data_IF_739371171324
#
_entry.id   IF_739371171324
#
_cell.length_a   1.000
_cell.length_b   1.000
_cell.length_c   1.000
_cell.angle_alpha   90.00
_cell.angle_beta   90.00
_cell.angle_gamma   90.00
#
_symmetry.space_group_name_H-M   'P 1'
#
loop_
_entity.id
_entity.type
_entity.pdbx_description
1 polymer ?
#
# COMPACT_ATOMS: atom_id res chain seq x y z
N UNK A 1 -3.16 17.45 12.42
CA UNK A 1 -2.25 15.98 11.72
C UNK A 1 -1.45 16.06 10.59
N UNK A 2 -0.26 16.24 10.29
CA UNK A 2 0.24 16.22 9.13
C UNK A 2 0.00 15.20 8.20
N UNK A 3 -0.21 15.16 7.06
CA UNK A 3 -0.81 13.93 5.82
C UNK A 3 0.92 13.16 5.64
N UNK A 4 1.08 12.35 6.10
CA UNK A 4 1.81 10.93 5.70
C UNK A 4 2.21 11.17 4.33
N UNK A 5 3.25 11.50 3.80
CA UNK A 5 3.82 10.94 2.44
C UNK A 5 4.23 9.58 2.09
N UNK A 6 4.24 8.65 1.21
CA UNK A 6 3.68 6.95 1.09
C UNK A 6 4.74 7.42 -0.64
N UNK A 7 6.27 6.93 -0.32
CA UNK A 7 6.80 7.18 -1.96
C UNK A 7 6.21 5.47 -2.70
N UNK A 8 5.47 5.59 -3.77
CA UNK A 8 5.00 4.77 -4.86
C UNK A 8 6.22 3.92 -4.93
N UNK A 9 6.45 2.57 -4.81
CA UNK A 9 7.69 1.44 -5.68
C UNK A 9 8.46 2.40 -5.14
N UNK A 10 9.13 3.12 -3.73
CA UNK A 10 10.14 4.37 -3.88
C UNK A 10 10.31 5.10 -4.68
N UNK A 11 8.98 5.73 -4.89
CA UNK A 11 8.94 7.27 -5.25
C UNK A 11 9.63 7.62 -7.09
N UNK A 12 9.64 6.67 -7.89
CA UNK A 12 11.02 6.58 -9.03
C UNK A 12 10.65 7.64 -10.21
N UNK A 13 9.41 8.34 -9.93
CA UNK A 13 8.95 9.28 -10.68
C UNK A 13 8.36 8.48 -11.88
N UNK A 14 8.36 8.43 -12.72
CA UNK A 14 7.61 7.97 -14.21
C UNK A 14 9.09 6.82 -14.68
N UNK A 15 10.29 6.79 -13.82
CA UNK A 15 11.05 5.49 -14.57
C UNK A 15 11.02 4.28 -13.81
N UNK A 16 9.88 3.45 -14.61
CA UNK A 16 9.29 2.05 -14.44
C UNK A 16 10.84 1.15 -14.12
N UNK A 17 11.97 1.22 -14.61
CA UNK A 17 13.01 0.40 -13.80
C UNK A 17 13.42 0.62 -12.96
N UNK A 18 13.52 2.05 -12.64
CA UNK A 18 13.67 2.41 -11.42
C UNK A 18 12.65 2.03 -9.76
N UNK A 19 11.29 1.78 -10.35
CA UNK A 19 10.51 1.37 -9.51
C UNK A 19 10.80 0.20 -8.77
N UNK A 20 10.52 -0.21 -7.27
CA UNK A 20 10.86 -1.50 -6.58
C UNK A 20 11.98 -1.63 -6.56
N UNK A 21 13.39 -0.98 -6.25
CA UNK A 21 14.30 -1.30 -6.15
C UNK A 21 14.96 -0.58 -5.11
N UNK A 22 15.98 -1.47 -4.44
CA UNK A 22 16.74 -0.61 -3.19
C UNK A 22 17.24 0.75 -3.56
N UNK A 23 17.55 0.98 -4.43
CA UNK A 23 18.20 2.34 -4.52
C UNK A 23 17.24 3.25 -4.53
N UNK A 24 15.73 2.99 -5.32
CA UNK A 24 14.95 3.79 -5.09
C UNK A 24 14.32 4.25 -3.55
N UNK A 25 14.27 2.64 -2.45
CA UNK A 25 14.32 2.55 -1.60
C UNK A 25 14.82 3.94 -0.77
N UNK A 26 16.02 3.89 -0.89
CA UNK A 26 17.23 4.45 -0.15
C UNK A 26 17.24 5.88 -0.46
N UNK A 27 16.96 6.46 -1.71
CA UNK A 27 16.56 7.90 -2.34
C UNK A 27 15.49 8.31 -1.69
N UNK A 28 13.95 7.62 -1.62
CA UNK A 28 12.93 8.01 -1.03
C UNK A 28 13.21 8.03 0.68
N UNK A 29 13.87 7.33 1.38
CA UNK A 29 14.48 7.84 2.66
C UNK A 29 15.32 8.57 2.81
N UNK A 30 16.28 9.22 2.06
CA UNK A 30 17.06 10.03 1.81
C UNK A 30 16.01 11.61 1.85
N UNK A 31 15.10 11.46 1.21
CA UNK A 31 14.11 12.56 0.99
C UNK A 31 13.17 12.73 1.96
N UNK A 32 13.40 12.16 3.27
CA UNK A 32 12.19 12.42 4.00
C UNK A 32 10.88 12.14 4.22
N UNK A 33 10.76 10.62 3.10
CA UNK A 33 9.64 10.14 2.84
C UNK A 33 8.81 9.73 4.39
N UNK A 34 8.00 9.54 4.65
CA UNK A 34 7.02 9.06 5.90
C UNK A 34 6.89 7.67 5.94
N UNK A 35 6.95 7.30 4.69
CA UNK A 35 6.64 5.59 3.98
C UNK A 35 7.32 5.53 2.89
N UNK A 36 7.84 4.16 2.87
CA UNK A 36 7.55 3.79 1.30
C UNK A 36 6.91 2.48 1.05
N UNK A 37 6.47 2.22 -0.44
CA UNK A 37 5.14 1.80 -0.88
C UNK A 37 6.22 0.81 -1.64
N UNK A 38 5.61 -0.35 -1.53
CA UNK A 38 6.55 -1.39 -2.54
C UNK A 38 5.20 -2.66 -2.49
N UNK A 39 5.61 -3.72 -3.55
CA UNK A 39 4.84 -4.27 -4.40
C UNK A 39 5.55 -5.56 -4.43
N UNK A 40 4.78 -6.54 -3.30
CA UNK A 40 5.41 -7.70 -2.27
C UNK A 40 4.91 -9.04 -3.50
N UNK A 41 5.50 -9.56 -4.23
CA UNK A 41 5.14 -10.56 -5.05
C UNK A 41 5.90 -12.55 -4.15
N UNK A 42 5.53 -13.50 -4.91
CA UNK A 42 6.58 -14.34 -5.11
C UNK A 42 7.01 -14.94 -5.87
N UNK A 43 8.13 -15.43 -6.01
CA UNK A 43 9.14 -15.81 -6.86
C UNK A 43 8.38 -17.59 -7.16
N UNK A 44 8.71 -18.08 -8.81
CA UNK A 44 8.34 -19.38 -8.96
C UNK A 44 8.59 -19.97 -8.05
N UNK A 45 10.02 -20.11 -7.41
CA UNK A 45 10.63 -21.22 -5.93
C UNK A 45 9.87 -20.70 -4.71
N UNK A 46 9.45 -19.59 -4.78
CA UNK A 46 8.90 -19.41 -3.40
C UNK A 46 9.45 -18.45 -2.67
N UNK A 47 10.30 -17.50 -3.60
CA UNK A 47 11.11 -16.34 -3.07
C UNK A 47 10.42 -15.55 -2.22
N UNK A 48 10.05 -14.56 -1.58
CA UNK A 48 9.29 -13.39 -0.75
C UNK A 48 10.41 -11.96 -2.07
N UNK A 49 9.69 -11.25 -2.96
CA UNK A 49 10.30 -10.68 -3.77
C UNK A 49 9.71 -9.30 -4.28
N UNK A 50 10.05 -8.13 -4.45
CA UNK A 50 9.94 -6.91 -4.58
C UNK A 50 9.88 -6.51 -6.12
N UNK A 51 8.62 -6.45 -6.65
CA UNK A 51 8.45 -5.52 -8.15
C UNK A 51 7.08 -5.57 -8.65
N UNK A 52 7.08 -4.47 -9.80
CA UNK A 52 5.47 -4.04 -10.49
C UNK A 52 4.98 -5.50 -10.58
N UNK A 53 5.47 -5.95 -11.67
CA UNK A 53 4.63 -7.28 -12.03
C UNK A 53 5.07 -8.54 -10.92
N UNK A 54 4.52 -9.78 -11.57
CA UNK A 54 4.93 -11.02 -10.49
C UNK A 54 5.66 -11.10 -11.75
N UNK A 55 6.92 -12.20 -11.14
CA UNK A 55 8.12 -12.54 -11.45
C UNK A 55 7.66 -13.38 -12.39
N UNK A 56 8.90 -14.05 -13.58
CA UNK A 56 8.37 -15.18 -14.50
C UNK A 56 9.81 -16.20 -14.04
N UNK A 57 10.72 -15.63 -13.40
CA UNK A 57 11.78 -16.37 -13.27
C UNK A 57 12.06 -16.03 -11.47
N UNK A 58 13.52 -16.41 -11.34
CA UNK A 58 13.63 -16.11 -9.70
C UNK A 58 14.66 -14.79 -9.68
N UNK A 59 14.75 -13.74 -10.84
CA UNK A 59 15.29 -12.47 -10.62
C UNK A 59 14.05 -11.49 -9.90
N UNK A 60 14.27 -10.91 -9.16
CA UNK A 60 14.09 -9.77 -8.30
C UNK A 60 15.21 -9.21 -7.53
N UNK A 61 14.15 -8.03 -6.81
CA UNK A 61 14.44 -7.92 -5.39
C UNK A 61 14.09 -8.52 -4.14
N UNK A 62 14.80 -8.64 -3.04
CA UNK A 62 14.48 -9.73 -2.03
C UNK A 62 13.39 -8.44 -1.11
N UNK A 63 12.48 -9.03 -0.72
CA UNK A 63 11.61 -8.34 0.41
C UNK A 63 12.50 -8.27 1.37
N UNK A 64 13.89 -9.04 2.15
CA UNK A 64 15.08 -8.94 3.42
C UNK A 64 15.55 -7.67 2.66
N UNK A 65 15.99 -7.22 1.90
CA UNK A 65 17.09 -6.12 1.14
C UNK A 65 16.48 -4.86 1.31
N UNK A 66 15.30 -4.79 0.28
CA UNK A 66 14.03 -3.57 0.94
C UNK A 66 13.74 -3.08 2.00
N UNK A 67 13.19 -4.26 3.10
CA UNK A 67 12.58 -3.83 4.25
C UNK A 67 14.54 -3.26 5.16
N UNK A 68 15.76 -4.09 4.80
CA UNK A 68 16.40 -3.30 5.19
C UNK A 68 17.08 -2.24 4.83
N UNK A 69 17.12 -1.82 3.60
CA UNK A 69 17.60 -0.45 3.10
C UNK A 69 16.13 0.82 3.94
N UNK A 70 14.99 0.02 4.46
CA UNK A 70 13.95 1.27 5.20
C UNK A 70 15.04 1.66 6.31
N UNK A 71 15.41 0.98 7.03
CA UNK A 71 15.94 0.79 8.45
C UNK A 71 15.13 1.35 9.12
N UNK A 72 15.45 2.35 10.11
CA UNK A 72 14.95 2.90 11.40
C UNK A 72 13.76 4.50 10.86
N UNK A 73 14.44 4.79 9.71
CA UNK A 73 13.77 5.90 9.34
C UNK A 73 12.59 6.34 8.69
N UNK A 74 11.86 5.58 8.09
CA UNK A 74 10.68 5.55 6.99
C UNK A 74 9.97 4.17 7.59
N UNK A 75 8.43 4.48 7.44
CA UNK A 75 7.60 3.09 8.21
C UNK A 75 7.73 2.46 6.19
N UNK A 76 6.85 0.88 6.91
CA UNK A 76 6.52 0.26 5.32
C UNK A 76 5.43 0.63 4.80
N UNK A 77 4.95 0.50 3.51
CA UNK A 77 3.71 0.61 3.30
C UNK A 77 3.84 -0.53 2.39
N UNK A 78 3.09 -2.10 2.76
CA UNK A 78 3.67 -3.25 2.35
C UNK A 78 2.12 -3.25 1.09
N UNK A 79 2.30 -3.49 0.17
CA UNK A 79 1.11 -4.01 -0.61
C UNK A 79 1.34 -5.27 -1.75
N UNK A 80 0.33 -5.88 -0.53
CA UNK A 80 0.30 -7.89 -0.75
C UNK A 80 -0.02 -7.80 -2.17
N UNK A 81 0.83 -8.46 -3.26
CA UNK A 81 0.37 -9.47 -4.58
C UNK A 81 0.26 -10.44 -4.78
N UNK A 82 0.04 -11.34 -3.47
CA UNK A 82 0.17 -12.72 -2.91
C UNK A 82 -1.26 -13.01 -2.66
N UNK A 83 -1.43 -14.54 -3.14
CA UNK A 83 -2.95 -15.15 -3.34
C UNK A 83 -2.97 -15.64 -1.86
N UNK A 84 -1.72 -16.32 -1.38
CA UNK A 84 -1.86 -17.11 -0.34
C UNK A 84 -0.41 -16.73 0.65
N UNK A 85 0.03 -17.10 1.77
CA UNK A 85 0.59 -17.04 2.70
C UNK A 85 1.36 -15.89 2.75
N UNK A 86 0.56 -14.93 3.00
CA UNK A 86 0.66 -13.47 2.96
C UNK A 86 1.28 -13.25 4.17
N UNK A 87 0.96 -13.52 5.66
CA UNK A 87 1.72 -13.62 6.55
C UNK A 87 2.76 -13.79 6.46
N UNK A 88 4.01 -14.45 5.60
CA UNK A 88 5.24 -14.66 5.45
C UNK A 88 5.81 -13.68 4.93
N UNK A 89 5.01 -13.17 4.17
CA UNK A 89 6.00 -11.32 4.04
C UNK A 89 5.55 -10.40 5.11
N UNK A 90 4.37 -10.12 5.86
CA UNK A 90 4.42 -9.38 7.04
C UNK A 90 4.98 -9.99 7.97
N UNK A 91 5.49 -11.26 8.29
CA UNK A 91 5.95 -11.41 9.65
C UNK A 91 7.91 -11.04 8.96
N UNK A 92 8.25 -11.11 7.88
CA UNK A 92 9.59 -10.52 7.61
C UNK A 92 9.84 -8.96 7.22
N UNK A 93 8.62 -8.15 7.35
CA UNK A 93 8.56 -6.69 7.89
C UNK A 93 8.47 -6.32 9.63
N UNK A 94 7.65 -7.15 10.23
CA UNK A 94 7.40 -7.25 11.47
C UNK A 94 8.65 -7.75 12.28
N UNK A 95 9.56 -8.40 11.64
CA UNK A 95 10.65 -8.63 12.48
C UNK A 95 11.65 -7.53 12.66
N UNK A 96 11.35 -6.61 11.41
CA UNK A 96 12.41 -5.71 11.33
C UNK A 96 11.97 -4.19 11.93
N UNK A 97 10.61 -4.02 12.01
CA UNK A 97 9.96 -2.67 12.05
C UNK A 97 8.86 -2.95 12.96
N UNK A 98 9.13 -1.71 14.17
CA UNK A 98 7.70 -1.41 14.72
C UNK A 98 6.40 -1.23 14.39
N UNK A 99 5.30 -2.00 14.96
CA UNK A 99 3.97 -1.98 14.29
C UNK A 99 3.54 -1.23 13.48
N UNK A 100 3.37 0.14 14.57
CA UNK A 100 2.88 1.77 14.30
C UNK A 100 3.97 2.48 12.84
N UNK A 101 4.88 1.38 12.68
CA UNK A 101 5.62 2.16 11.46
C UNK A 101 4.99 1.24 10.24
N UNK A 102 4.34 0.10 10.04
CA UNK A 102 3.58 -0.57 9.10
C UNK A 102 2.17 -0.38 9.08
N UNK A 103 2.30 -0.34 8.07
CA UNK A 103 0.67 -0.27 6.75
C UNK A 103 0.84 -1.78 5.57
N UNK A 104 0.02 -2.84 5.96
CA UNK A 104 0.21 -3.83 4.66
C UNK A 104 -1.71 -3.39 4.02
N UNK A 105 -1.38 -3.05 2.45
CA UNK A 105 -2.37 -3.27 2.25
C UNK A 105 -2.68 -4.68 1.02
N UNK A 106 -3.86 -4.67 0.55
CA UNK A 106 -3.74 -5.51 -0.67
C UNK A 106 -5.67 -5.13 -1.13
N UNK A 107 -5.59 -5.72 -2.94
CA UNK A 107 -6.89 -5.57 -3.54
C UNK A 107 -7.33 -7.22 -2.86
N UNK A 108 -7.07 -7.65 -2.27
CA UNK A 108 -7.61 -9.35 -2.45
C UNK A 108 -8.24 -9.56 -1.11
N UNK A 109 -9.76 -9.98 -1.11
CA UNK A 109 -11.08 -9.71 -0.32
C UNK A 109 -10.25 -10.32 0.84
N UNK A 110 -9.90 -11.64 0.31
CA UNK A 110 -9.81 -12.71 1.44
C UNK A 110 -8.60 -12.54 2.41
N UNK A 111 -7.40 -12.00 1.82
CA UNK A 111 -6.62 -11.80 2.49
C UNK A 111 -6.24 -10.90 3.86
N UNK A 112 -7.26 -10.14 3.72
CA UNK A 112 -7.65 -8.99 5.43
C UNK A 112 -8.33 -10.30 6.59
N UNK A 113 -9.13 -10.90 6.08
CA UNK A 113 -9.86 -11.64 7.74
C UNK A 113 -8.64 -12.69 8.00
N UNK A 114 -7.29 -13.45 6.82
CA UNK A 114 -6.81 -14.23 7.38
C UNK A 114 -5.29 -13.27 7.75
N UNK A 115 -4.90 -12.30 7.66
CA UNK A 115 -3.84 -12.09 8.19
C UNK A 115 -4.37 -11.24 9.65
N UNK A 116 -5.88 -10.91 9.49
CA UNK A 116 -6.45 -10.37 11.02
C UNK A 116 -6.60 -11.59 11.94
N UNK A 117 -6.69 -12.92 11.84
CA UNK A 117 -6.33 -14.06 12.39
C UNK A 117 -5.22 -13.97 12.70
N UNK A 118 -3.80 -13.97 11.49
CA UNK A 118 -2.73 -14.57 11.99
C UNK A 118 -2.34 -13.36 13.14
N UNK A 119 -2.72 -12.07 12.81
CA UNK A 119 -2.22 -10.77 13.70
C UNK A 119 -2.39 -10.84 14.91
N UNK A 120 -3.77 -11.50 15.54
CA UNK A 120 -4.09 -11.63 16.84
C UNK A 120 -2.75 -12.05 17.91
N UNK A 121 -2.37 -12.94 17.07
CA UNK A 121 -1.44 -14.15 17.90
C UNK A 121 0.68 -13.25 17.55
N UNK A 122 0.78 -12.51 16.92
CA UNK A 122 2.05 -12.64 15.96
C UNK A 122 2.05 -10.55 16.01
N UNK A 123 1.36 -10.08 15.48
CA UNK A 123 1.49 -8.86 15.47
C UNK A 123 0.57 -7.90 15.87
N UNK A 124 -0.56 -7.48 17.11
CA UNK A 124 -1.60 -7.31 17.96
C UNK A 124 -1.42 -5.80 17.01
N UNK A 125 -2.20 -4.92 16.34
CA UNK A 125 -2.91 -3.62 16.00
C UNK A 125 -1.98 -3.33 15.04
N UNK A 126 -1.68 -4.80 13.79
CA UNK A 126 -1.54 -4.44 13.10
C UNK A 126 -2.35 -3.50 12.01
N UNK A 127 -2.10 -2.27 11.05
CA UNK A 127 -2.85 -2.19 10.36
C UNK A 127 -3.11 -2.67 9.01
N UNK A 128 -4.36 -2.78 8.69
CA UNK A 128 -4.50 -3.56 7.54
C UNK A 128 -5.44 -2.95 6.58
N UNK A 129 -5.40 -2.52 5.25
CA UNK A 129 -6.19 -1.77 4.35
C UNK A 129 -6.61 -2.93 3.08
N UNK A 130 -7.60 -2.62 2.51
CA UNK A 130 -8.30 -2.91 1.44
C UNK A 130 -8.45 -2.04 -0.16
N UNK A 131 -7.40 -2.44 -0.74
CA UNK A 131 -7.78 -0.84 -2.08
C UNK A 131 -8.77 -0.94 -2.73
N UNK A 132 -9.57 -0.11 -3.20
CA UNK A 132 -10.35 0.00 -4.66
C UNK A 132 -9.96 -0.65 -5.69
N UNK A 133 -8.46 -0.83 -5.36
CA UNK A 133 -8.56 -1.89 -7.29
C UNK A 133 -8.66 -3.20 -7.42
N UNK A 134 -9.93 -3.72 -8.27
CA UNK A 134 -10.03 -4.64 -8.52
C UNK A 134 -9.15 -5.27 -9.14
N UNK A 135 -7.74 -6.09 -8.38
CA UNK A 135 -7.38 -7.19 -9.25
C UNK A 135 -8.03 -7.63 -10.22
N UNK A 136 -8.03 -7.56 -11.50
CA UNK A 136 -8.20 -8.58 -13.22
C UNK A 136 -7.48 -10.10 -12.59
N UNK A 137 -8.15 -11.10 -11.43
CA UNK A 137 -7.32 -11.70 -11.70
C UNK A 137 -7.11 -12.65 -12.93
N UNK A 138 -6.54 -13.71 -13.68
CA UNK A 138 -5.74 -14.09 -14.91
C UNK A 138 -7.16 -15.74 -14.72
N UNK A 139 -8.39 -14.83 -14.92
CA UNK A 139 -9.68 -16.22 -14.29
C UNK A 139 -10.58 -15.81 -14.95
N UNK A 140 -11.39 -16.97 -15.83
CA UNK A 140 -12.51 -17.28 -16.21
C UNK A 140 -12.92 -16.18 -16.33
N UNK A 141 -14.36 -15.58 -17.33
CA UNK A 141 -15.04 -14.52 -17.95
C UNK A 141 -15.76 -13.98 -16.54
N UNK A 142 -16.59 -15.37 -15.62
CA UNK A 142 -17.27 -14.68 -15.08
C UNK A 142 -16.90 -13.97 -13.80
N UNK A 143 -15.21 -14.75 -13.20
CA UNK A 143 -14.90 -14.10 -11.88
C UNK A 143 -14.43 -12.99 -12.44
N UNK A 144 -13.78 -12.45 -13.82
CA UNK A 144 -13.75 -10.88 -14.12
C UNK A 144 -14.59 -9.92 -14.13
N UNK A 145 -16.05 -10.71 -14.61
CA UNK A 145 -17.25 -9.54 -14.13
C UNK A 145 -17.89 -9.49 -12.76
N UNK A 146 -17.84 -10.81 -12.04
CA UNK A 146 -17.45 -10.70 -10.49
C UNK A 146 -16.56 -9.42 -9.72
N UNK A 147 -15.25 -9.42 -10.22
CA UNK A 147 -14.59 -8.58 -9.70
C UNK A 147 -14.58 -7.28 -10.41
N UNK A 148 -15.51 -6.82 -11.32
CA UNK A 148 -15.93 -5.65 -11.91
C UNK A 148 -17.02 -5.04 -10.71
N UNK A 149 -17.95 -5.92 -10.67
CA UNK A 149 -19.22 -5.33 -9.61
C UNK A 149 -18.72 -5.19 -8.29
N UNK A 150 -17.81 -6.06 -7.77
CA UNK A 150 -17.48 -5.66 -6.44
C UNK A 150 -16.79 -4.21 -6.05
N UNK A 151 -15.88 -3.90 -7.22
CA UNK A 151 -15.12 -2.09 -7.84
C UNK A 151 -16.55 -1.21 -7.16
N UNK A 152 -17.99 -1.74 -7.42
CA UNK A 152 -18.69 -0.96 -7.37
C UNK A 152 -19.52 -0.36 -6.03
N UNK A 153 -19.14 -1.27 -5.14
CA UNK A 153 -19.18 -1.54 -3.94
C UNK A 153 -18.18 -1.33 -2.68
N UNK A 154 -17.23 -0.26 -2.80
CA UNK A 154 -16.28 -0.44 -1.95
C UNK A 154 -16.37 -0.25 -0.42
N UNK A 155 -17.64 0.63 -0.03
CA UNK A 155 -17.74 0.57 1.12
C UNK A 155 -18.22 -0.57 2.33
N UNK A 156 -18.94 -1.70 0.74
CA UNK A 156 -19.57 -2.91 1.79
C UNK A 156 -18.73 -3.77 2.01
N UNK A 157 -17.19 -3.83 0.61
CA UNK A 157 -16.51 -4.68 0.81
C UNK A 157 -15.13 -4.72 2.14
N UNK A 158 -14.86 -3.14 1.96
CA UNK A 158 -14.21 -2.53 3.30
C UNK A 158 -14.65 -3.05 4.54
N UNK A 159 -16.05 -2.99 4.27
CA UNK A 159 -16.99 -2.88 5.98
C UNK A 159 -16.74 -4.52 6.32
N UNK A 160 -17.17 -5.35 4.88
CA UNK A 160 -17.22 -6.36 5.37
C UNK A 160 -15.73 -7.71 5.67
N UNK A 161 -14.73 -7.08 5.21
CA UNK A 161 -13.45 -7.11 5.10
C UNK A 161 -12.88 -6.78 6.62
N UNK A 162 -13.16 -5.41 7.39
CA UNK A 162 -12.98 -5.44 8.83
C UNK A 162 -11.60 -4.40 8.70
N UNK A 163 -11.33 -3.36 7.55
CA UNK A 163 -10.12 -2.69 7.46
C UNK A 163 -9.58 -1.72 8.83
N UNK A 164 -8.64 -1.76 8.86
CA UNK A 164 -8.42 -0.27 10.19
C UNK A 164 -7.91 1.12 9.07
N UNK A 165 -7.45 0.73 7.73
CA UNK A 165 -7.49 2.13 6.67
C UNK A 165 -8.18 1.64 5.26
N UNK A 166 -8.71 2.84 4.98
CA UNK A 166 -9.68 3.09 3.88
C UNK A 166 -8.53 2.98 2.71
N UNK A 167 -8.15 2.29 2.00
CA UNK A 167 -7.43 2.45 0.92
C UNK A 167 -7.83 2.66 -0.86
N UNK A 168 -7.50 3.65 -1.31
CA UNK A 168 -8.46 4.36 -2.29
C UNK A 168 -7.40 4.74 -3.48
N UNK A 169 -8.06 4.61 -4.69
CA UNK A 169 -7.44 5.45 -5.76
C UNK A 169 -8.22 7.28 -5.32
N UNK A 170 -7.47 8.15 -6.10
CA UNK A 170 -7.45 9.91 -5.42
C UNK A 170 -9.30 9.99 -5.62
N UNK A 171 -9.67 9.47 -7.18
CA UNK A 171 -10.93 9.95 -7.25
C UNK A 171 -12.28 9.50 -6.94
N UNK A 172 -12.05 7.83 -6.55
CA UNK A 172 -13.30 7.34 -5.78
C UNK A 172 -12.80 8.34 -4.31
N UNK A 173 -11.80 8.00 -3.97
CA UNK A 173 -11.64 8.79 -2.89
C UNK A 173 -12.25 10.25 -2.50
N UNK A 174 -12.27 11.08 -3.40
CA UNK A 174 -12.95 12.35 -3.27
C UNK A 174 -14.25 12.57 -3.47
N UNK A 175 -14.90 11.74 -4.25
CA UNK A 175 -16.20 11.41 -4.41
C UNK A 175 -17.19 10.70 -3.12
N UNK A 176 -16.71 9.67 -3.02
CA UNK A 176 -17.57 8.71 -2.40
C UNK A 176 -16.92 7.80 -1.05
N UNK A 177 -15.64 8.08 -0.47
CA UNK A 177 -14.67 7.42 0.52
C UNK A 177 -14.60 8.29 1.28
N UNK A 178 -14.38 9.65 1.31
CA UNK A 178 -13.58 10.50 2.32
C UNK A 178 -14.85 10.86 3.08
N UNK A 179 -16.13 11.23 2.58
CA UNK A 179 -16.54 11.24 3.67
C UNK A 179 -17.25 10.18 4.42
N UNK A 180 -17.34 9.22 3.91
CA UNK A 180 -17.45 7.32 4.77
C UNK A 180 -16.32 7.35 5.84
N UNK A 181 -15.16 7.26 5.29
CA UNK A 181 -14.21 7.11 6.11
C UNK A 181 -13.97 8.30 7.45
N UNK A 182 -14.36 9.37 7.02
CA UNK A 182 -14.83 10.51 8.37
C UNK A 182 -15.46 9.92 9.23
N UNK A 183 -16.56 9.55 8.90
CA UNK A 183 -18.01 9.40 9.54
C UNK A 183 -18.11 7.85 10.50
N UNK A 184 -16.38 7.13 9.75
CA UNK A 184 -16.29 6.02 10.71
C UNK A 184 -15.13 6.19 11.96
N UNK A 185 -14.13 7.08 11.49
CA UNK A 185 -13.37 7.38 12.40
C UNK A 185 -11.98 6.79 11.95
N UNK A 186 -12.07 6.46 10.43
CA UNK A 186 -11.14 5.19 9.87
C UNK A 186 -10.44 6.33 9.07
N UNK A 187 -8.65 6.21 9.69
CA UNK A 187 -7.75 6.52 8.32
C UNK A 187 -8.19 6.68 7.05
N UNK A 188 -7.54 7.65 6.51
CA UNK A 188 -7.84 7.52 4.56
C UNK A 188 -6.54 7.86 3.77
N UNK A 189 -6.15 6.45 3.06
CA UNK A 189 -4.78 6.22 1.93
C UNK A 189 -5.26 6.91 0.59
N UNK A 190 -4.55 7.67 0.16
CA UNK A 190 -4.80 8.06 -1.02
C UNK A 190 -4.12 7.63 -2.04
N UNK A 191 -4.10 6.74 -3.62
CA UNK A 191 -3.57 6.71 -4.20
C UNK A 191 -3.85 6.65 -5.41
N UNK A 192 -2.63 6.60 -6.44
CA UNK A 192 -1.68 7.22 -6.52
C UNK A 192 -1.46 8.85 -7.07
N UNK A 193 -1.21 9.62 -6.45
CA UNK A 193 -1.58 11.05 -6.51
C UNK A 193 -0.31 11.95 -7.26
N UNK A 194 -0.35 12.24 -8.56
CA UNK A 194 1.18 12.27 -8.97
C UNK A 194 0.88 13.99 -9.55
N UNK A 195 -0.27 14.61 -10.00
CA UNK A 195 -0.81 15.60 -10.56
C UNK A 195 -0.31 16.81 -8.85
N UNK A 196 0.70 18.21 -9.28
CA UNK A 196 0.63 18.95 -8.71
C UNK A 196 -0.53 19.15 -7.33
N UNK A 197 -2.11 20.01 -8.37
CA UNK A 197 -3.01 20.39 -7.73
C UNK A 197 -3.88 19.29 -6.76
N UNK A 198 -3.54 17.96 -7.27
CA UNK A 198 -3.98 17.22 -6.92
C UNK A 198 -2.87 16.55 -4.93
N UNK A 199 -1.80 16.68 -5.11
CA UNK A 199 -0.83 16.65 -4.04
C UNK A 199 -1.32 17.72 -3.13
N UNK A 200 -1.44 18.94 -3.72
CA UNK A 200 -2.08 20.10 -2.24
C UNK A 200 -3.01 20.23 -2.31
N UNK A 201 -3.94 19.71 -2.91
CA UNK A 201 -5.86 19.46 -2.54
C UNK A 201 -5.26 18.09 -0.96
N UNK A 202 -4.88 16.78 -1.01
CA UNK A 202 -4.73 16.23 -0.78
C UNK A 202 -4.05 16.17 0.71
N UNK A 203 -2.35 17.33 -0.03
CA UNK A 203 -1.45 16.89 1.38
C UNK A 203 -2.47 17.79 2.30
N UNK A 204 -3.10 19.17 2.05
CA UNK A 204 -3.78 19.58 2.99
C UNK A 204 -5.00 18.91 3.45
N UNK A 205 -5.82 18.28 3.11
CA UNK A 205 -6.79 17.81 3.55
C UNK A 205 -6.60 16.65 5.28
N UNK A 206 -7.20 17.48 5.96
CA UNK A 206 -7.21 17.40 7.33
C UNK A 206 -8.06 15.64 7.80
N UNK A 207 -8.88 15.38 6.59
CA UNK A 207 -9.12 13.89 7.18
C UNK A 207 -8.32 12.58 5.94
N UNK A 208 -7.35 13.23 5.32
CA UNK A 208 -5.90 12.51 4.83
C UNK A 208 -5.00 11.79 5.55
N UNK A 209 -4.89 10.82 5.80
CA UNK A 209 -3.81 10.06 7.02
C UNK A 209 -2.87 10.19 5.91
N UNK A 210 -2.80 9.58 4.74
CA UNK A 210 -1.39 9.42 3.90
C UNK A 210 -1.72 9.43 2.62
N UNK A 211 -0.99 9.85 2.17
CA UNK A 211 -0.87 10.20 0.06
C UNK A 211 0.09 9.08 0.14
N UNK A 212 0.01 8.30 -1.24
CA UNK A 212 1.03 7.46 -2.11
C UNK A 212 1.22 8.08 -3.45
N UNK A 213 2.61 8.67 -3.62
CA UNK A 213 2.86 9.40 -4.96
C UNK A 213 4.18 8.60 -5.45
N UNK A 214 4.19 8.71 -7.13
CA UNK A 214 5.62 8.58 -7.48
C UNK A 214 6.51 9.78 -7.13
N UNK A 215 5.83 11.04 -6.68
CA UNK A 215 6.88 12.25 -6.40
C UNK A 215 6.77 12.52 -5.65
N UNK A 216 7.96 11.94 -4.16
CA UNK A 216 7.36 12.29 -2.57
C UNK A 216 7.94 13.41 -2.54
N UNK A 217 9.29 13.97 -3.17
CA UNK A 217 10.06 15.23 -2.88
C UNK A 217 8.78 16.55 -3.36
N UNK A 218 7.90 16.27 -3.96
CA UNK A 218 6.97 17.33 -4.54
C UNK A 218 6.11 16.71 -4.19
N UNK A 219 5.72 16.32 -3.01
CA UNK A 219 4.19 15.98 -1.96
C UNK A 219 5.13 16.74 -0.79
N UNK A 220 6.41 16.43 -0.33
CA UNK A 220 7.07 17.03 1.17
C UNK A 220 6.83 18.62 0.98
N UNK A 221 7.32 18.89 -0.19
CA UNK A 221 7.32 20.41 -0.60
C UNK A 221 5.75 21.40 -0.29
N UNK A 222 5.08 20.80 -0.83
CA UNK A 222 3.43 20.99 -0.65
C UNK A 222 2.79 20.61 0.72
N UNK A 223 3.64 19.71 1.51
CA UNK A 223 2.45 19.49 2.41
C UNK A 223 2.63 20.38 4.07
N UNK A 224 1.68 21.38 4.87
CA UNK A 224 1.82 22.43 5.14
C UNK A 224 2.58 21.56 6.77
N UNK A 225 2.85 22.42 7.40
CA UNK A 225 3.81 22.67 8.42
C UNK A 225 2.90 22.33 9.32
#
# INVERSE_FOLDING_TARGET
>A
MTVLVSAHRGGAGNNRPGENTVAAVERAVRLGADYIEFDVHRSPAGRLVVGHDAPTDESGVLLSDVVAALGDRAGAHVDLKLATGEHEAVAVVVAALPLDRIVVTTSEDSSIPRLRAWSVEHAPGLMLGLSTAARSHRGTRPSRWLAKTAAWFPRARMRRAGVDVVVSHQLIARYWLRSWARRRGLPLLVWTVDGTDALRYWTSDPHTWMVTTNHPDVALALRPH
#
